data_IF_491738318871
#
_entry.id   IF_491738318871
#
_cell.length_a   1.000
_cell.length_b   1.000
_cell.length_c   1.000
_cell.angle_alpha   90.00
_cell.angle_beta   90.00
_cell.angle_gamma   90.00
#
_symmetry.space_group_name_H-M   'P 1'
#
loop_
_entity.id
_entity.type
_entity.pdbx_description
1 polymer ?
#
# COMPACT_ATOMS: atom_id res chain seq x y z
N UNK A 1 18.22 -7.72 30.36
CA UNK A 1 17.44 -7.05 28.65
C UNK A 1 18.86 -6.16 28.12
N UNK A 2 20.16 -6.41 28.63
CA UNK A 2 21.34 -5.09 28.14
C UNK A 2 22.48 -5.48 27.94
N UNK A 3 22.52 -6.68 28.00
CA UNK A 3 24.01 -7.32 27.22
C UNK A 3 24.44 -7.95 25.57
N UNK A 4 23.34 -8.37 25.63
CA UNK A 4 23.08 -8.86 24.28
C UNK A 4 23.31 -8.34 22.93
N UNK A 5 23.03 -6.72 23.15
CA UNK A 5 22.61 -5.90 22.49
C UNK A 5 24.35 -5.10 21.93
N UNK A 6 25.66 -5.15 22.77
CA UNK A 6 26.71 -4.73 22.90
C UNK A 6 27.58 -5.52 21.61
N UNK A 7 27.46 -6.85 21.62
CA UNK A 7 28.02 -7.66 20.97
C UNK A 7 28.19 -7.76 19.23
N UNK A 8 27.05 -6.92 18.48
CA UNK A 8 27.26 -7.11 17.03
C UNK A 8 28.17 -5.95 16.11
N UNK A 9 29.01 -4.77 17.37
CA UNK A 9 29.12 -4.06 16.42
C UNK A 9 30.91 -3.92 16.54
N UNK A 10 31.35 -5.53 17.29
CA UNK A 10 32.92 -5.00 16.87
C UNK A 10 33.29 -7.06 16.55
N UNK A 11 33.24 -7.24 15.23
CA UNK A 11 34.28 -7.90 14.70
C UNK A 11 34.65 -7.49 13.48
N UNK A 12 36.03 -7.28 13.85
CA UNK A 12 37.12 -6.74 12.81
C UNK A 12 38.33 -6.93 13.81
N UNK A 13 38.79 -7.87 14.09
CA UNK A 13 40.17 -8.52 14.43
C UNK A 13 41.21 -8.96 13.60
N UNK A 14 41.94 -7.99 12.87
CA UNK A 14 43.34 -8.61 12.00
C UNK A 14 44.27 -9.45 13.10
N UNK A 15 44.74 -10.66 12.76
CA UNK A 15 45.85 -11.43 13.10
C UNK A 15 45.54 -11.33 14.35
N UNK A 16 44.90 -12.62 15.20
CA UNK A 16 45.70 -13.88 16.06
C UNK A 16 45.49 -14.83 15.94
N UNK A 17 46.50 -15.30 15.07
CA UNK A 17 47.01 -16.56 15.15
C UNK A 17 48.73 -17.03 15.43
N UNK A 18 49.19 -16.32 16.43
CA UNK A 18 50.25 -16.82 17.35
C UNK A 18 50.36 -17.75 18.25
N UNK A 19 50.60 -19.14 18.11
CA UNK A 19 51.29 -20.24 19.17
C UNK A 19 51.63 -21.31 18.77
N UNK A 20 53.14 -21.47 18.67
CA UNK A 20 53.46 -22.65 18.80
C UNK A 20 55.02 -22.64 18.68
N UNK A 21 56.22 -22.16 19.68
CA UNK A 21 57.10 -23.16 20.04
C UNK A 21 57.57 -24.12 19.09
N UNK A 22 59.22 -24.34 18.59
CA UNK A 22 60.15 -23.80 19.64
C UNK A 22 61.59 -24.01 18.76
N UNK A 23 62.66 -23.70 18.46
CA UNK A 23 64.26 -23.93 18.61
C UNK A 23 64.95 -23.37 17.54
N UNK A 24 66.13 -23.18 17.39
CA UNK A 24 67.34 -23.16 17.01
C UNK A 24 67.60 -21.85 16.37
N UNK A 25 68.64 -20.95 16.97
CA UNK A 25 70.13 -21.20 17.00
C UNK A 25 70.71 -19.90 15.69
N UNK A 26 71.49 -19.21 17.21
CA UNK A 26 72.24 -18.66 15.60
C UNK A 26 71.85 -16.90 15.69
N UNK A 27 72.93 -16.52 16.49
CA UNK A 27 73.89 -14.80 16.06
C UNK A 27 73.79 -14.15 14.68
N UNK A 28 72.73 -12.90 14.46
CA UNK A 28 74.00 -11.73 14.47
C UNK A 28 72.93 -10.45 13.64
N UNK A 29 73.76 -9.33 14.36
CA UNK A 29 73.63 -8.27 14.30
C UNK A 29 72.53 -7.51 13.46
N UNK A 30 71.68 -6.26 13.65
CA UNK A 30 71.88 -5.27 12.95
C UNK A 30 71.39 -4.92 11.63
N UNK A 31 69.65 -4.71 11.26
CA UNK A 31 69.18 -3.64 10.52
C UNK A 31 67.90 -3.42 10.82
N UNK A 32 67.75 -2.50 11.19
CA UNK A 32 66.83 -1.64 11.90
C UNK A 32 65.89 -1.09 10.08
N UNK A 33 65.02 -1.86 10.21
CA UNK A 33 64.06 -1.42 8.70
C UNK A 33 63.16 -0.87 9.16
N UNK A 34 63.16 0.98 8.72
CA UNK A 34 61.99 1.32 9.05
C UNK A 34 61.61 1.05 8.29
N UNK A 35 60.29 0.05 8.57
CA UNK A 35 58.76 -0.29 7.69
C UNK A 35 58.00 1.15 7.68
N UNK A 36 58.29 2.16 6.98
CA UNK A 36 57.31 3.29 6.51
C UNK A 36 56.01 2.56 5.39
N UNK A 37 55.26 2.47 6.52
CA UNK A 37 54.23 1.98 5.83
C UNK A 37 53.79 2.99 5.00
N UNK A 38 54.27 3.14 3.81
CA UNK A 38 53.75 4.16 2.17
C UNK A 38 52.25 3.73 2.31
N UNK A 39 51.04 3.54 2.40
CA UNK A 39 49.90 3.28 1.91
C UNK A 39 49.45 4.81 1.51
N UNK A 40 49.69 4.91 0.51
CA UNK A 40 49.73 5.79 -1.09
C UNK A 40 48.09 6.29 -0.23
N UNK A 41 47.85 7.51 -0.39
CA UNK A 41 47.06 8.10 0.02
C UNK A 41 46.01 7.82 -1.22
N UNK A 42 44.56 7.25 -1.17
CA UNK A 42 43.67 6.91 -1.74
C UNK A 42 42.74 8.22 -2.09
N UNK A 43 43.28 8.55 -3.75
CA UNK A 43 42.96 9.56 -4.30
C UNK A 43 40.97 10.08 -4.47
N UNK A 44 40.48 9.88 -3.47
CA UNK A 44 39.14 10.21 -3.59
C UNK A 44 38.99 11.12 -4.86
N UNK A 45 38.08 10.25 -6.28
CA UNK A 45 37.88 11.39 -7.46
C UNK A 45 36.48 11.94 -7.13
N UNK A 46 36.79 13.68 -7.17
CA UNK A 46 35.32 14.36 -7.14
C UNK A 46 34.24 13.77 -7.50
N UNK A 47 33.25 13.81 -7.31
CA UNK A 47 31.54 13.74 -8.06
C UNK A 47 31.53 14.53 -9.05
N UNK A 48 31.25 14.50 -10.11
CA UNK A 48 31.39 14.85 -11.48
C UNK A 48 29.97 16.01 -11.09
N UNK A 49 29.59 17.14 -11.87
CA UNK A 49 28.93 17.95 -11.78
C UNK A 49 27.03 16.89 -12.17
N UNK A 50 27.26 16.45 -13.15
CA UNK A 50 26.71 15.64 -14.01
C UNK A 50 26.10 14.29 -13.07
N UNK A 51 26.73 14.02 -11.95
CA UNK A 51 26.55 12.50 -11.18
C UNK A 51 25.83 13.28 -9.94
N UNK A 52 26.03 14.60 -9.69
CA UNK A 52 25.56 15.23 -8.45
C UNK A 52 24.09 15.62 -8.50
N UNK A 53 24.20 16.36 -9.89
CA UNK A 53 22.85 16.74 -10.83
C UNK A 53 21.73 16.01 -10.84
N UNK A 54 22.14 14.85 -11.69
CA UNK A 54 21.17 13.31 -11.64
C UNK A 54 20.22 12.87 -10.25
N UNK A 55 21.66 12.77 -9.00
CA UNK A 55 21.55 12.70 -7.85
C UNK A 55 20.69 13.39 -7.29
N UNK A 56 20.15 14.37 -7.56
CA UNK A 56 19.50 15.52 -6.82
C UNK A 56 18.19 15.61 -7.72
N UNK A 57 18.07 15.50 -8.95
CA UNK A 57 16.68 15.64 -9.99
C UNK A 57 16.36 14.86 -10.11
N UNK A 58 16.16 13.44 -9.97
CA UNK A 58 16.14 11.90 -9.77
C UNK A 58 14.84 12.08 -8.69
N UNK A 59 15.44 11.68 -7.25
CA UNK A 59 14.61 11.86 -6.22
C UNK A 59 13.57 13.08 -6.14
N UNK A 60 14.08 14.56 -6.51
CA UNK A 60 13.34 15.66 -6.61
C UNK A 60 11.82 15.67 -7.23
N UNK A 61 12.48 14.86 -8.53
CA UNK A 61 11.04 14.98 -9.35
C UNK A 61 9.86 13.43 -8.82
N UNK A 62 10.45 12.90 -8.02
CA UNK A 62 9.71 12.13 -7.63
C UNK A 62 9.23 12.41 -6.47
N UNK A 63 9.75 13.05 -5.27
CA UNK A 63 9.03 14.08 -4.50
C UNK A 63 7.97 14.75 -4.85
N UNK A 64 8.16 15.46 -6.07
CA UNK A 64 7.11 16.39 -6.26
C UNK A 64 5.90 15.57 -6.84
N UNK A 65 6.18 14.01 -7.69
CA UNK A 65 5.28 13.56 -8.26
C UNK A 65 4.26 12.93 -6.80
N UNK A 66 5.47 12.26 -6.16
CA UNK A 66 4.48 12.06 -4.64
C UNK A 66 3.50 12.99 -3.67
N UNK A 67 4.28 13.95 -3.68
CA UNK A 67 3.96 15.12 -2.88
C UNK A 67 2.14 15.62 -3.64
N UNK A 68 2.14 15.69 -5.34
CA UNK A 68 1.19 16.15 -5.85
C UNK A 68 -0.08 15.47 -5.87
N UNK A 69 0.33 13.60 -5.53
CA UNK A 69 -0.48 12.77 -5.72
C UNK A 69 -0.89 12.74 -3.85
N UNK A 70 -0.23 13.42 -3.28
CA UNK A 70 -0.80 13.62 -2.16
C UNK A 70 -1.92 14.63 -1.75
N UNK A 71 -1.60 15.87 -2.58
CA UNK A 71 -2.15 17.11 -2.01
C UNK A 71 -3.61 16.85 -2.73
N UNK A 72 -3.47 16.19 -4.26
CA UNK A 72 -5.00 15.86 -5.05
C UNK A 72 -5.84 15.20 -4.75
N UNK A 73 -5.02 14.09 -3.19
CA UNK A 73 -6.25 13.37 -2.49
C UNK A 73 -7.28 12.16 -3.36
N UNK A 74 -6.10 12.09 -4.77
CA UNK A 74 -6.85 10.96 -5.56
C UNK A 74 -6.13 9.33 -5.61
N UNK A 75 -6.57 8.03 -5.23
CA UNK A 75 -6.04 6.53 -5.75
C UNK A 75 -5.85 6.59 -7.23
N UNK A 76 -6.12 7.40 -8.33
CA UNK A 76 -6.25 6.62 -9.55
C UNK A 76 -5.16 6.60 -10.17
N UNK A 77 -3.75 7.50 -9.38
CA UNK A 77 -2.71 7.39 -9.69
C UNK A 77 -1.84 6.38 -8.99
N UNK A 78 -2.06 5.34 -8.57
CA UNK A 78 -1.32 4.17 -7.65
C UNK A 78 -0.56 3.85 -8.81
N UNK A 79 0.88 3.43 -8.00
CA UNK A 79 1.23 3.81 -6.75
C UNK A 79 1.85 4.73 -6.16
N UNK A 80 1.63 6.23 -6.86
CA UNK A 80 2.20 7.21 -6.75
C UNK A 80 0.73 8.22 -6.09
N UNK A 81 -0.44 7.43 -5.71
CA UNK A 81 -1.62 8.38 -5.36
C UNK A 81 -1.13 8.36 -3.81
N UNK A 82 -2.41 9.21 -2.76
CA UNK A 82 -2.50 9.37 -1.89
C UNK A 82 -2.75 7.95 -0.80
N UNK A 83 -3.21 7.22 -0.90
CA UNK A 83 -3.09 5.72 -0.31
C UNK A 83 -4.29 6.44 0.57
N UNK A 84 -5.29 6.93 0.68
CA UNK A 84 -5.94 7.44 2.05
C UNK A 84 -6.47 6.69 3.03
N UNK A 85 -6.61 5.82 2.42
CA UNK A 85 -7.45 4.43 3.43
C UNK A 85 -6.39 4.17 4.86
N UNK A 86 -5.12 4.79 4.66
CA UNK A 86 -4.10 4.44 5.54
C UNK A 86 -3.62 5.59 5.99
N UNK A 87 -3.62 7.06 5.34
CA UNK A 87 -3.31 8.10 5.81
C UNK A 87 -3.73 9.35 6.86
N UNK A 88 -4.89 9.09 6.85
CA UNK A 88 -5.54 9.78 7.77
C UNK A 88 -6.46 9.19 9.02
N UNK A 89 -6.03 9.60 10.53
CA UNK A 89 -6.78 9.58 11.20
C UNK A 89 -8.54 9.33 11.33
N UNK A 90 -9.42 8.28 11.77
CA UNK A 90 -10.74 8.35 11.70
C UNK A 90 -11.18 9.00 12.62
N UNK A 91 -12.59 10.54 12.56
CA UNK A 91 -13.27 10.61 13.38
C UNK A 91 -13.57 9.91 13.97
N UNK A 92 -13.08 10.07 15.44
CA UNK A 92 -14.22 9.13 16.28
C UNK A 92 -15.94 10.00 16.46
N UNK A 93 -15.96 10.74 16.12
CA UNK A 93 -17.52 10.94 16.51
C UNK A 93 -17.92 11.43 15.19
N UNK A 94 -17.11 11.09 13.82
CA UNK A 94 -17.79 11.20 12.56
C UNK A 94 -18.93 9.85 11.81
N UNK A 95 -19.03 9.86 10.67
CA UNK A 95 -19.83 8.76 10.23
C UNK A 95 -18.89 8.32 9.21
N UNK A 96 -19.31 6.72 8.98
CA UNK A 96 -18.86 5.63 8.79
C UNK A 96 -19.56 4.78 7.55
N UNK A 97 -19.45 5.47 6.07
CA UNK A 97 -19.84 4.66 5.01
C UNK A 97 -19.55 3.84 4.69
N UNK A 98 -20.70 2.50 4.02
CA UNK A 98 -20.56 1.41 3.69
C UNK A 98 -21.04 1.19 2.22
N UNK A 99 -20.17 1.16 1.24
CA UNK A 99 -21.50 0.91 -0.01
C UNK A 99 -22.04 -0.25 0.02
N UNK A 100 -22.86 -0.45 -0.77
CA UNK A 100 -23.94 -1.73 -1.07
C UNK A 100 -24.58 -1.46 -2.50
N UNK A 101 -24.54 -3.23 -2.57
CA UNK A 101 -25.21 -3.41 -3.98
C UNK A 101 -26.81 -4.17 -4.10
N UNK A 102 -27.82 -3.71 -4.16
CA UNK A 102 -29.33 -4.27 -4.11
C UNK A 102 -29.85 -4.45 -5.59
N UNK A 103 -30.64 -5.51 -5.74
CA UNK A 103 -31.13 -5.93 -7.02
C UNK A 103 -32.50 -5.87 -6.81
N UNK A 104 -33.53 -5.39 -7.80
CA UNK A 104 -34.88 -5.72 -7.57
C UNK A 104 -35.05 -6.66 -8.73
N UNK A 105 -35.95 -8.04 -8.11
CA UNK A 105 -36.36 -9.07 -9.32
C UNK A 105 -37.58 -8.72 -9.61
N UNK A 106 -37.84 -9.74 -11.00
CA UNK A 106 -39.40 -9.80 -10.87
C UNK A 106 -40.05 -10.85 -10.18
N UNK A 107 -40.96 -9.74 -9.43
CA UNK A 107 -42.14 -10.55 -8.49
C UNK A 107 -41.52 -10.23 -7.03
N UNK A 108 -40.41 -9.49 -6.97
CA UNK A 108 -40.40 -8.98 -5.52
C UNK A 108 -40.80 -7.62 -5.45
N UNK A 109 -41.51 -7.56 -3.99
CA UNK A 109 -41.96 -6.17 -3.57
C UNK A 109 -40.55 -5.31 -3.37
N UNK A 110 -39.82 -5.82 -2.61
CA UNK A 110 -38.79 -4.63 -2.11
C UNK A 110 -37.33 -5.69 -2.66
N UNK A 111 -36.64 -4.72 -3.22
CA UNK A 111 -34.80 -4.75 -3.52
C UNK A 111 -33.91 -5.44 -2.60
N UNK A 112 -33.75 -7.11 -3.51
CA UNK A 112 -32.87 -8.04 -2.48
C UNK A 112 -31.24 -7.53 -2.73
N UNK A 113 -30.49 -7.28 -1.05
CA UNK A 113 -29.47 -6.87 -1.25
C UNK A 113 -28.41 -8.01 -1.37
N UNK A 114 -27.37 -8.07 -2.52
CA UNK A 114 -26.27 -8.84 -3.16
C UNK A 114 -25.06 -8.08 -2.17
N UNK A 115 -24.29 -9.62 -2.18
CA UNK A 115 -23.15 -9.46 -1.55
C UNK A 115 -21.91 -9.04 -2.42
N UNK A 116 -20.97 -7.89 -2.43
CA UNK A 116 -19.79 -8.06 -2.98
C UNK A 116 -18.88 -9.31 -2.84
N UNK A 117 -18.85 -10.52 -3.33
CA UNK A 117 -18.14 -11.02 -3.72
C UNK A 117 -17.52 -11.64 -4.96
N UNK A 118 -17.03 -12.42 -5.31
CA UNK A 118 -16.75 -13.33 -6.24
C UNK A 118 -18.02 -14.30 -7.01
N UNK A 119 -18.40 -14.92 -5.60
CA UNK A 119 -19.65 -15.67 -5.40
C UNK A 119 -21.05 -15.42 -6.25
N UNK A 120 -21.05 -13.85 -5.75
CA UNK A 120 -22.56 -13.26 -6.06
C UNK A 120 -22.07 -12.17 -7.40
N UNK A 121 -21.63 -11.23 -7.49
CA UNK A 121 -21.82 -10.42 -8.40
C UNK A 121 -20.24 -10.14 -9.07
N UNK A 122 -19.12 -11.40 -8.98
CA UNK A 122 -17.71 -11.45 -9.20
C UNK A 122 -17.09 -10.48 -9.39
N UNK A 123 -17.59 -9.38 -8.30
CA UNK A 123 -16.69 -7.81 -7.63
C UNK A 123 -16.40 -7.91 -6.44
N UNK A 124 -15.23 -7.64 -5.70
CA UNK A 124 -15.21 -7.52 -4.39
C UNK A 124 -15.57 -6.18 -3.86
N UNK A 125 -16.03 -5.26 -3.27
CA UNK A 125 -16.87 -4.57 -2.11
C UNK A 125 -15.26 -3.25 -2.39
N UNK A 126 -14.35 -3.72 -1.98
CA UNK A 126 -13.27 -2.69 -2.13
C UNK A 126 -12.83 -1.76 -4.27
N UNK A 127 -13.13 -3.18 -4.62
CA UNK A 127 -12.79 -2.28 -6.27
C UNK A 127 -14.27 -1.55 -6.70
N UNK A 128 -15.05 -1.66 -6.49
CA UNK A 128 -16.18 -0.63 -6.79
C UNK A 128 -16.37 0.74 -5.46
N UNK A 129 -15.62 0.32 -4.37
CA UNK A 129 -15.68 1.87 -3.90
C UNK A 129 -14.14 2.93 -4.29
N UNK A 130 -13.44 1.96 -4.78
CA UNK A 130 -12.42 2.87 -5.35
C UNK A 130 -12.82 3.35 -6.97
N UNK A 131 -13.83 3.07 -7.39
CA UNK A 131 -14.22 3.55 -8.57
C UNK A 131 -16.02 4.35 -8.27
N UNK A 132 -16.24 4.56 -6.97
CA UNK A 132 -17.62 4.49 -7.28
C UNK A 132 -17.94 6.33 -7.38
N UNK A 133 -17.53 7.04 -7.34
CA UNK A 133 -17.56 8.74 -8.30
C UNK A 133 -17.76 8.17 -9.68
N UNK A 134 -17.22 6.95 -10.33
CA UNK A 134 -17.19 6.81 -11.84
C UNK A 134 -18.76 5.46 -11.85
N UNK A 135 -19.10 4.87 -10.94
CA UNK A 135 -20.35 4.05 -11.30
C UNK A 135 -21.16 5.18 -11.01
N UNK A 136 -21.25 6.15 -10.02
CA UNK A 136 -22.19 7.05 -9.75
C UNK A 136 -22.35 7.96 -11.23
N UNK A 137 -21.50 8.66 -11.78
CA UNK A 137 -21.74 9.18 -13.14
C UNK A 137 -22.50 8.32 -13.93
N UNK A 138 -21.70 7.04 -14.34
CA UNK A 138 -21.91 6.16 -15.33
C UNK A 138 -22.90 4.67 -14.56
N UNK A 139 -23.96 5.08 -14.66
CA UNK A 139 -24.77 4.00 -13.91
C UNK A 139 -24.86 2.19 -14.52
N UNK A 140 -24.47 2.80 -15.84
CA UNK A 140 -24.64 1.92 -17.16
C UNK A 140 -23.57 0.79 -16.86
N UNK A 141 -22.36 0.58 -16.07
CA UNK A 141 -21.48 -0.13 -15.67
C UNK A 141 -22.00 -1.02 -14.51
N UNK A 142 -23.10 -1.31 -13.98
CA UNK A 142 -24.01 -2.03 -13.53
C UNK A 142 -24.21 -3.10 -14.18
N UNK A 143 -24.68 -2.69 -15.62
CA UNK A 143 -24.98 -3.68 -16.46
C UNK A 143 -23.73 -5.05 -16.11
N UNK A 144 -22.98 -4.72 -16.35
CA UNK A 144 -21.66 -6.15 -16.23
C UNK A 144 -21.75 -6.89 -14.49
N UNK A 145 -22.36 -5.69 -13.80
CA UNK A 145 -22.81 -6.85 -11.99
C UNK A 145 -23.72 -7.55 -12.28
N UNK A 146 -24.87 -7.05 -13.07
CA UNK A 146 -26.13 -8.18 -13.54
C UNK A 146 -25.78 -9.09 -14.72
N UNK A 147 -24.85 -9.00 -15.44
CA UNK A 147 -24.80 -10.30 -16.26
C UNK A 147 -23.58 -10.55 -15.42
N UNK A 148 -23.00 -10.40 -14.83
CA UNK A 148 -21.82 -11.33 -13.93
C UNK A 148 -23.12 -11.93 -12.52
N UNK A 149 -23.91 -11.32 -12.01
CA UNK A 149 -24.63 -11.93 -11.70
C UNK A 149 -25.61 -13.42 -11.95
N UNK A 150 -26.37 -12.87 -13.08
CA UNK A 150 -26.82 -14.03 -14.13
C UNK A 150 -26.19 -15.05 -13.99
N UNK A 151 -24.69 -14.79 -14.66
CA UNK A 151 -23.88 -15.68 -14.87
C UNK A 151 -23.32 -16.65 -13.73
N UNK A 152 -23.27 -16.03 -12.83
CA UNK A 152 -22.98 -17.00 -11.23
C UNK A 152 -24.01 -17.65 -10.88
N UNK A 153 -25.20 -17.60 -11.12
CA UNK A 153 -26.54 -18.01 -10.68
C UNK A 153 -27.39 -18.18 -11.50
N UNK A 154 -27.15 -18.88 -12.68
CA UNK A 154 -27.59 -19.45 -13.80
C UNK A 154 -29.72 -20.09 -13.76
N UNK A 155 -29.48 -20.43 -12.57
CA UNK A 155 -31.06 -20.86 -11.88
C UNK A 155 -32.12 -20.04 -11.06
N UNK A 156 -31.45 -18.67 -10.34
CA UNK A 156 -31.77 -17.47 -9.96
C UNK A 156 -32.86 -16.67 -11.45
N UNK A 157 -33.60 -15.67 -11.15
CA UNK A 157 -34.10 -14.88 -12.04
C UNK A 157 -33.38 -13.61 -12.15
N UNK A 158 -33.22 -12.96 -13.52
CA UNK A 158 -32.67 -11.96 -13.86
C UNK A 158 -32.99 -10.93 -12.97
N UNK A 159 -32.08 -9.95 -12.92
CA UNK A 159 -32.31 -8.84 -12.06
C UNK A 159 -33.03 -7.91 -13.09
N UNK A 160 -34.29 -6.73 -12.52
CA UNK A 160 -34.29 -6.14 -13.37
C UNK A 160 -33.73 -5.21 -13.06
N UNK A 161 -33.39 -4.21 -12.37
CA UNK A 161 -33.09 -2.97 -11.87
C UNK A 161 -31.89 -3.22 -11.05
N UNK A 162 -30.56 -2.53 -10.85
CA UNK A 162 -29.61 -2.63 -10.25
C UNK A 162 -29.44 -1.06 -9.26
N UNK A 163 -29.01 -1.37 -7.90
CA UNK A 163 -28.93 -0.41 -7.07
C UNK A 163 -28.05 0.02 -6.68
N UNK A 164 -27.36 0.85 -6.57
CA UNK A 164 -26.02 1.00 -6.11
C UNK A 164 -26.84 1.92 -4.24
N UNK A 165 -26.13 1.65 -3.26
CA UNK A 165 -26.83 2.42 -2.28
C UNK A 165 -25.03 2.45 -1.55
N UNK A 166 -26.18 3.54 -0.09
CA UNK A 166 -24.52 3.53 0.82
C UNK A 166 -25.41 3.32 2.54
N UNK A 167 -24.79 2.59 3.15
CA UNK A 167 -25.06 2.83 4.88
C UNK A 167 -24.13 3.69 5.28
N UNK A 168 -25.14 4.92 5.64
CA UNK A 168 -24.19 5.83 6.55
C UNK A 168 -24.11 5.10 8.20
N UNK A 169 -23.54 4.98 8.76
CA UNK A 169 -23.41 4.64 9.96
C UNK A 169 -22.60 5.99 11.10
N UNK A 170 -23.86 6.40 12.05
CA UNK A 170 -22.98 7.60 12.87
C UNK A 170 -22.21 6.85 13.70
N UNK A 171 -21.00 7.83 14.05
CA UNK A 171 -20.02 7.82 15.37
C UNK A 171 -20.21 8.24 16.62
N UNK A 172 -20.08 7.67 17.92
CA UNK A 172 -19.45 8.33 19.26
C UNK A 172 -18.20 7.61 19.46
N UNK A 173 -17.49 8.32 19.90
CA UNK A 173 -16.20 7.68 20.77
C UNK A 173 -15.70 7.02 20.25
N UNK A 174 -15.75 6.53 18.93
CA UNK A 174 -15.63 5.08 17.98
C UNK A 174 -16.72 4.11 17.84
N UNK A 175 -17.73 4.48 19.05
CA UNK A 175 -18.70 3.32 18.84
C UNK A 175 -19.94 3.49 17.55
N UNK A 176 -20.42 2.54 16.93
CA UNK A 176 -21.11 3.05 16.25
C UNK A 176 -22.70 3.56 17.69
N UNK A 177 -23.41 4.04 16.63
CA UNK A 177 -24.77 5.07 17.58
C UNK A 177 -25.96 5.12 16.85
N UNK A 178 -27.53 4.63 16.81
CA UNK A 178 -27.99 4.80 16.18
C UNK A 178 -28.17 3.95 15.15
N UNK A 179 -29.63 4.07 13.86
CA UNK A 179 -30.17 3.19 13.01
C UNK A 179 -29.31 3.75 12.09
N UNK A 180 -28.77 2.76 11.19
CA UNK A 180 -27.68 3.27 9.89
C UNK A 180 -28.75 3.72 8.79
N UNK A 181 -28.47 4.98 8.64
CA UNK A 181 -29.04 5.47 7.23
C UNK A 181 -28.62 4.86 5.70
N UNK A 182 -29.37 4.29 5.01
CA UNK A 182 -29.40 3.87 3.78
C UNK A 182 -29.64 5.00 2.96
N UNK A 183 -28.92 5.60 1.69
CA UNK A 183 -29.34 6.00 0.80
C UNK A 183 -28.82 5.27 -0.79
N UNK A 184 -29.96 5.77 -1.32
CA UNK A 184 -29.55 5.46 -3.09
C UNK A 184 -28.60 6.46 -3.93
N UNK A 185 -27.37 5.75 -4.04
CA UNK A 185 -26.51 6.64 -5.12
C UNK A 185 -27.18 6.82 -6.14
N UNK A 186 -27.16 5.14 -7.28
CA UNK A 186 -27.07 5.70 -8.30
C UNK A 186 -28.40 4.18 -8.67
N UNK A 187 -29.00 4.68 -9.59
CA UNK A 187 -29.74 2.94 -10.11
C UNK A 187 -29.85 2.88 -11.56
N UNK A 188 -30.01 1.36 -11.72
CA UNK A 188 -30.21 1.09 -13.90
C UNK A 188 -30.73 -0.29 -14.24
N UNK A 189 -31.29 0.26 -14.88
CA UNK A 189 -32.69 -1.09 -15.88
C UNK A 189 -31.86 -1.72 -16.37
N UNK A 190 -31.67 -2.82 -16.01
CA UNK A 190 -31.12 -4.03 -16.81
C UNK A 190 -31.85 -4.28 -18.48
N UNK A 191 -30.90 -4.69 -19.35
CA UNK A 191 -31.05 -4.98 -20.68
C UNK A 191 -30.47 -5.84 -20.98
#
# INVERSE_FOLDING_TARGET
MEEKKRRLLTSQDPAADSAATSAADGTDQSAAADYHSDKAPTRVKPLSKVSIAWRIVVPAVAFVILTCGQFLNTNDFFPLGSLTQYATAKDLNGTVNSTCIEAQFPGEDEPRRLGFNAATVGIERGDVESQLDRVIAHPELMQSLADSYVRLHPNEPKPETMILCRTTTQLQNGLAVGEPEQTTLATWEVR
#
